data_IF_773162941231
#
_entry.id   IF_773162941231
#
_cell.length_a   1.000
_cell.length_b   1.000
_cell.length_c   1.000
_cell.angle_alpha   90.00
_cell.angle_beta   90.00
_cell.angle_gamma   90.00
#
_symmetry.space_group_name_H-M   'P 1'
#
loop_
_entity.id
_entity.type
_entity.pdbx_description
1 polymer ?
#
# COMPACT_ATOMS: atom_id res chain seq x y z
N UNK A 1 -26.81 -76.92 37.81
CA UNK A 1 -26.49 -75.69 37.81
C UNK A 1 -26.96 -74.60 38.69
N UNK A 2 -26.62 -74.25 40.37
CA UNK A 2 -27.38 -74.05 40.86
C UNK A 2 -27.51 -72.58 40.65
N UNK A 3 -28.49 -72.19 41.04
CA UNK A 3 -29.17 -70.49 40.19
C UNK A 3 -28.31 -69.50 40.81
N UNK A 4 -27.80 -69.49 41.42
CA UNK A 4 -26.71 -68.18 41.99
C UNK A 4 -25.74 -68.27 40.61
N UNK A 5 -24.62 -69.67 40.31
CA UNK A 5 -23.13 -69.74 39.29
C UNK A 5 -24.13 -69.69 37.88
N UNK A 6 -25.26 -69.67 37.76
CA UNK A 6 -26.03 -69.21 36.25
C UNK A 6 -25.80 -67.66 36.05
N UNK A 7 -26.29 -67.04 37.24
CA UNK A 7 -26.58 -65.70 37.05
C UNK A 7 -25.28 -64.90 36.95
N UNK A 8 -24.00 -65.54 38.26
CA UNK A 8 -22.92 -65.08 37.36
C UNK A 8 -21.88 -65.42 36.56
N UNK A 9 -22.13 -66.61 35.66
CA UNK A 9 -21.52 -66.74 34.39
C UNK A 9 -22.26 -65.87 33.47
N UNK A 10 -23.26 -65.23 33.30
CA UNK A 10 -24.76 -64.27 32.52
C UNK A 10 -23.67 -63.45 32.49
N UNK A 11 -23.71 -61.96 34.05
CA UNK A 11 -22.87 -61.09 34.41
C UNK A 11 -21.57 -61.47 33.89
N UNK A 12 -20.47 -62.33 34.14
CA UNK A 12 -18.95 -62.11 33.03
C UNK A 12 -19.26 -62.19 31.91
N UNK A 13 -20.65 -62.99 31.25
CA UNK A 13 -20.31 -62.94 29.55
C UNK A 13 -20.71 -61.33 29.72
N UNK A 14 -21.35 -60.94 29.81
CA UNK A 14 -21.98 -59.71 29.52
C UNK A 14 -21.33 -58.53 29.70
N UNK A 15 -20.42 -58.40 30.73
CA UNK A 15 -18.91 -57.55 31.29
C UNK A 15 -18.11 -57.77 29.81
N UNK A 16 -17.73 -59.23 29.55
CA UNK A 16 -16.91 -59.28 28.42
C UNK A 16 -17.41 -58.76 27.05
N UNK A 17 -18.73 -58.86 27.25
CA UNK A 17 -19.42 -58.00 25.60
C UNK A 17 -18.82 -56.89 25.65
N UNK A 18 -19.39 -56.20 26.85
CA UNK A 18 -19.30 -54.75 26.95
C UNK A 18 -18.23 -54.66 26.60
N UNK A 19 -16.90 -55.11 26.90
CA UNK A 19 -15.92 -54.38 27.32
C UNK A 19 -15.04 -54.09 25.82
N UNK A 20 -15.79 -55.30 25.03
CA UNK A 20 -14.93 -55.53 23.62
C UNK A 20 -15.69 -54.38 23.15
N UNK A 21 -17.02 -54.09 23.02
CA UNK A 21 -17.63 -53.16 22.26
C UNK A 21 -17.20 -51.69 22.24
N UNK A 22 -16.91 -51.59 23.77
CA UNK A 22 -16.37 -49.98 24.15
C UNK A 22 -15.46 -49.72 23.81
N UNK A 23 -14.14 -50.62 23.52
CA UNK A 23 -12.99 -50.37 22.94
C UNK A 23 -12.81 -50.56 21.87
N UNK A 24 -13.90 -51.12 20.54
CA UNK A 24 -14.18 -51.01 19.08
C UNK A 24 -14.22 -49.75 19.35
N UNK A 25 -15.87 -49.12 19.72
CA UNK A 25 -16.71 -48.31 19.26
C UNK A 25 -14.87 -46.92 19.90
N UNK A 26 -14.32 -46.76 21.23
CA UNK A 26 -12.89 -45.72 21.12
C UNK A 26 -11.84 -45.53 20.04
N UNK A 27 -11.50 -47.16 19.45
CA UNK A 27 -10.48 -47.33 18.70
C UNK A 27 -11.38 -46.94 17.21
N UNK A 28 -12.35 -46.63 17.02
CA UNK A 28 -12.86 -46.47 15.66
C UNK A 28 -13.01 -44.79 15.41
N UNK A 29 -13.71 -44.11 16.38
CA UNK A 29 -13.33 -42.78 17.44
C UNK A 29 -11.87 -41.62 16.34
N UNK A 30 -11.07 -42.88 16.91
CA UNK A 30 -9.68 -41.93 16.65
C UNK A 30 -9.01 -41.82 15.53
N UNK A 31 -9.37 -42.22 14.35
CA UNK A 31 -9.33 -42.40 13.08
C UNK A 31 -9.71 -41.15 12.51
N UNK A 32 -9.64 -39.83 13.23
CA UNK A 32 -9.58 -38.77 12.23
C UNK A 32 -8.33 -38.25 12.30
N UNK A 33 -7.52 -38.56 11.12
CA UNK A 33 -6.02 -37.93 10.70
C UNK A 33 -6.32 -36.39 10.96
N UNK A 34 -6.02 -35.80 11.88
CA UNK A 34 -6.15 -33.85 11.90
C UNK A 34 -5.11 -33.50 11.16
N UNK A 35 -5.66 -33.31 9.79
CA UNK A 35 -4.60 -33.03 8.56
C UNK A 35 -3.81 -31.21 9.22
N UNK A 36 -2.69 -31.52 9.38
CA UNK A 36 -1.98 -30.44 10.04
C UNK A 36 -2.48 -29.01 9.02
N UNK A 37 -3.37 -28.38 9.14
CA UNK A 37 -3.75 -26.73 9.03
C UNK A 37 -2.18 -26.10 8.74
N UNK A 38 -1.43 -25.98 7.62
CA UNK A 38 -0.42 -25.04 7.18
C UNK A 38 -1.24 -23.66 7.32
N UNK A 39 -0.95 -22.82 8.43
CA UNK A 39 -1.13 -21.47 8.62
C UNK A 39 -0.12 -20.73 7.61
N UNK A 40 -0.24 -20.47 6.83
CA UNK A 40 0.20 -19.45 5.39
C UNK A 40 -0.57 -17.95 5.64
N UNK A 41 0.59 -16.93 6.02
CA UNK A 41 0.07 -15.60 5.85
C UNK A 41 -0.40 -14.87 4.22
N UNK A 42 -1.19 -14.48 4.44
CA UNK A 42 -1.61 -13.82 3.06
C UNK A 42 -2.33 -12.71 3.12
N UNK A 43 -1.97 -11.81 1.93
CA UNK A 43 -2.22 -10.53 1.69
C UNK A 43 -2.95 -10.56 0.10
N UNK A 44 -3.93 -9.97 0.09
CA UNK A 44 -4.91 -9.48 -1.13
C UNK A 44 -4.11 -8.77 -2.01
N UNK A 45 -4.16 -8.65 -2.54
CA UNK A 45 -3.15 -7.88 -4.03
C UNK A 45 -4.17 -7.13 -4.73
N UNK A 46 -3.81 -5.80 -4.62
CA UNK A 46 -4.79 -4.53 -4.77
C UNK A 46 -3.99 -4.08 -6.27
N UNK A 47 -4.67 -3.85 -7.23
CA UNK A 47 -4.59 -3.45 -8.29
C UNK A 47 -4.18 -1.58 -8.31
N UNK A 48 -2.97 -1.09 -8.43
CA UNK A 48 -2.76 0.51 -8.33
C UNK A 48 -1.60 0.90 -9.53
N UNK A 49 -1.62 1.90 -9.84
CA UNK A 49 -0.55 2.70 -10.64
C UNK A 49 0.84 3.09 -10.00
N UNK A 50 1.43 2.54 -10.40
CA UNK A 50 2.90 2.90 -9.96
C UNK A 50 3.28 3.70 -10.62
N UNK A 51 4.31 5.02 -9.84
CA UNK A 51 5.17 6.29 -10.94
C UNK A 51 6.10 6.29 -10.35
N UNK A 52 6.98 6.20 -11.68
CA UNK A 52 8.46 6.65 -11.31
C UNK A 52 8.64 8.35 -11.56
N UNK A 53 9.40 9.01 -11.30
CA UNK A 53 9.41 10.44 -11.57
C UNK A 53 10.97 10.82 -11.58
N UNK A 54 11.32 11.78 -12.32
CA UNK A 54 12.86 11.97 -12.55
C UNK A 54 13.00 13.34 -12.13
N UNK A 55 13.85 13.38 -11.04
CA UNK A 55 14.24 14.84 -10.67
C UNK A 55 15.00 15.67 -11.72
N UNK A 56 14.84 16.84 -11.96
CA UNK A 56 15.69 17.47 -12.49
C UNK A 56 15.63 18.78 -12.12
N UNK A 57 16.88 19.43 -12.08
CA UNK A 57 17.25 20.82 -11.76
C UNK A 57 17.33 21.91 -12.80
N UNK A 58 16.85 22.66 -12.45
CA UNK A 58 16.81 23.69 -13.73
C UNK A 58 16.82 25.96 -13.34
N UNK A 59 17.00 26.33 -13.58
CA UNK A 59 16.73 27.95 -12.88
C UNK A 59 15.61 28.57 -14.12
N UNK A 60 15.01 29.64 -13.86
CA UNK A 60 14.00 30.30 -14.60
C UNK A 60 14.78 31.33 -14.94
N UNK A 61 14.79 31.35 -16.27
CA UNK A 61 15.52 32.79 -17.00
C UNK A 61 14.79 33.52 -18.18
N UNK A 62 14.37 34.53 -18.11
CA UNK A 62 13.73 35.35 -19.17
C UNK A 62 13.69 34.74 -20.61
N UNK A 63 12.61 34.78 -21.41
CA UNK A 63 12.19 34.84 -22.71
C UNK A 63 13.40 35.53 -23.51
N UNK A 64 13.50 36.74 -23.38
CA UNK A 64 14.22 37.76 -23.65
C UNK A 64 14.89 38.90 -22.74
N UNK A 65 15.88 39.21 -23.23
CA UNK A 65 16.48 40.49 -21.85
C UNK A 65 16.75 41.37 -23.38
N UNK A 66 16.21 42.69 -22.97
CA UNK A 66 16.53 43.55 -23.80
C UNK A 66 17.14 44.75 -23.24
N UNK A 67 18.71 45.35 -23.26
CA UNK A 67 19.47 46.84 -22.46
C UNK A 67 18.73 47.43 -23.40
N UNK A 68 18.01 48.27 -22.57
CA UNK A 68 17.76 49.80 -23.76
C UNK A 68 19.21 50.77 -23.53
N UNK A 69 19.37 51.23 -24.40
CA UNK A 69 20.47 52.48 -24.53
C UNK A 69 20.13 53.77 -25.36
N UNK A 70 20.69 54.61 -25.17
CA UNK A 70 20.28 56.03 -25.94
C UNK A 70 20.97 55.83 -27.43
N UNK A 71 20.57 56.17 -28.14
CA UNK A 71 21.12 56.17 -30.15
C UNK A 71 22.18 57.38 -29.93
N UNK A 72 22.23 58.37 -29.56
CA UNK A 72 23.23 59.38 -29.19
C UNK A 72 24.34 59.37 -27.93
N UNK A 73 25.08 59.61 -28.08
CA UNK A 73 25.65 60.02 -27.01
C UNK A 73 25.62 61.82 -26.15
N UNK A 74 26.31 61.65 -25.15
CA UNK A 74 26.47 63.22 -24.14
C UNK A 74 25.13 64.20 -24.15
N UNK A 75 24.07 63.21 -24.46
CA UNK A 75 22.78 63.94 -23.88
C UNK A 75 22.24 63.37 -22.20
N UNK A 76 21.24 64.64 -21.42
CA UNK A 76 21.44 64.55 -20.00
C UNK A 76 19.51 63.75 -20.51
N UNK A 77 19.35 63.10 -19.71
CA UNK A 77 17.94 63.14 -19.24
C UNK A 77 17.57 63.71 -18.50
N UNK A 78 16.30 64.59 -19.37
CA UNK A 78 15.50 65.04 -18.43
C UNK A 78 14.65 64.48 -17.45
N UNK A 79 13.93 63.61 -18.37
CA UNK A 79 12.53 62.93 -17.74
C UNK A 79 12.75 61.37 -17.92
N UNK A 80 12.23 60.92 -16.66
CA UNK A 80 12.12 59.37 -16.97
C UNK A 80 10.61 59.04 -16.84
N UNK A 81 9.75 58.14 -18.17
CA UNK A 81 8.26 58.10 -18.45
C UNK A 81 7.96 56.95 -17.75
N UNK A 82 8.85 56.37 -16.73
CA UNK A 82 7.97 54.66 -16.26
C UNK A 82 8.82 54.64 -15.52
N UNK A 83 7.98 53.49 -14.31
CA UNK A 83 8.15 53.69 -13.04
C UNK A 83 8.70 51.77 -12.91
N UNK A 84 9.70 51.47 -12.56
CA UNK A 84 10.38 50.44 -11.99
C UNK A 84 9.15 49.09 -12.12
N UNK A 85 9.39 47.88 -12.88
CA UNK A 85 7.77 47.02 -12.92
C UNK A 85 7.17 47.37 -13.46
N UNK A 86 6.85 48.69 -14.10
CA UNK A 86 6.02 48.88 -15.08
C UNK A 86 6.19 47.88 -16.39
N UNK A 87 4.71 47.21 -17.01
CA UNK A 87 4.54 47.18 -18.40
C UNK A 87 4.37 47.39 -19.54
N UNK A 88 5.25 47.74 -20.25
CA UNK A 88 5.58 48.82 -21.42
C UNK A 88 5.35 48.23 -23.11
N UNK A 89 5.21 48.67 -23.70
CA UNK A 89 4.78 48.29 -25.36
C UNK A 89 5.84 48.53 -26.49
N UNK A 90 6.05 47.88 -27.28
CA UNK A 90 7.18 48.20 -28.22
C UNK A 90 6.72 49.40 -28.97
N UNK A 91 8.17 49.87 -28.70
CA UNK A 91 8.01 51.61 -29.48
C UNK A 91 7.41 52.71 -28.26
N UNK A 92 7.15 52.17 -26.79
CA UNK A 92 6.45 53.15 -25.99
C UNK A 92 7.76 54.05 -25.57
N UNK A 93 7.71 55.40 -25.11
CA UNK A 93 8.92 56.01 -24.55
C UNK A 93 8.96 56.07 -23.37
N UNK A 94 10.36 55.77 -23.55
CA UNK A 94 10.76 55.19 -21.97
C UNK A 94 11.51 56.52 -20.91
N UNK A 95 12.69 57.32 -21.89
CA UNK A 95 13.35 58.55 -21.43
C UNK A 95 13.17 59.49 -21.98
N UNK A 96 13.25 60.87 -21.77
CA UNK A 96 13.59 61.78 -22.82
C UNK A 96 14.97 62.16 -22.18
N UNK A 97 15.96 62.18 -23.49
CA UNK A 97 17.26 62.78 -23.41
C UNK A 97 17.24 64.85 -23.53
#
# INVERSE_FOLDING_TARGET
MNKRKKIVLVTIVFIVIFSSIFSFFIFNKSRSTQAQDINISTIRVIQGTIRETIEAEGTLAPFETVNVKSKEDGYKVEVVLVEEGDSVKKGQELVRL
#
